data_IF_124857744665
#
_entry.id   IF_124857744665
#
_cell.length_a   1.000
_cell.length_b   1.000
_cell.length_c   1.000
_cell.angle_alpha   90.00
_cell.angle_beta   90.00
_cell.angle_gamma   90.00
#
_symmetry.space_group_name_H-M   'P 1'
#
loop_
_entity.id
_entity.type
_entity.pdbx_description
1 polymer ?
#
# COMPACT_ATOMS: atom_id res chain seq x y z
N UNK A 1 -30.96 4.16 -8.13
CA UNK A 1 -30.18 3.72 -9.10
C UNK A 1 -29.73 5.08 -10.15
N UNK A 2 -28.60 5.10 -9.70
CA UNK A 2 -28.43 6.86 -10.33
C UNK A 2 -27.65 6.85 -11.68
N UNK A 3 -28.08 7.69 -12.22
CA UNK A 3 -27.79 7.81 -13.75
C UNK A 3 -27.57 9.46 -14.48
N UNK A 4 -25.49 9.44 -14.52
CA UNK A 4 -25.69 11.32 -14.79
C UNK A 4 -25.79 10.94 -15.93
N UNK A 5 -26.27 12.59 -16.26
CA UNK A 5 -26.86 13.59 -17.19
C UNK A 5 -25.38 13.97 -18.46
N UNK A 6 -25.71 13.99 -19.69
CA UNK A 6 -25.17 14.29 -20.52
C UNK A 6 -25.22 15.85 -20.02
N UNK A 7 -24.15 16.79 -20.29
CA UNK A 7 -23.74 17.94 -20.52
C UNK A 7 -24.62 18.88 -21.73
N UNK A 8 -25.26 19.21 -21.98
CA UNK A 8 -25.92 19.87 -23.37
C UNK A 8 -26.50 21.02 -22.19
N UNK A 9 -25.57 22.34 -23.01
CA UNK A 9 -25.79 23.52 -23.16
C UNK A 9 -25.20 23.93 -21.42
N UNK A 10 -24.49 24.96 -21.36
CA UNK A 10 -23.82 25.58 -20.03
C UNK A 10 -24.38 26.11 -18.95
N UNK A 11 -25.55 25.58 -18.68
CA UNK A 11 -25.49 26.02 -16.80
C UNK A 11 -24.83 25.41 -16.13
N UNK A 12 -23.70 26.68 -15.55
CA UNK A 12 -22.74 26.05 -14.23
C UNK A 12 -23.52 25.48 -13.22
N UNK A 13 -23.86 24.50 -13.07
CA UNK A 13 -24.49 24.30 -11.27
C UNK A 13 -23.38 24.56 -10.46
N UNK A 14 -23.89 25.14 -9.45
CA UNK A 14 -23.53 25.96 -8.05
C UNK A 14 -22.14 24.85 -8.11
N UNK A 15 -22.40 23.78 -7.55
CA UNK A 15 -21.54 22.27 -7.49
C UNK A 15 -20.32 22.02 -8.34
N UNK A 16 -20.55 22.90 -9.79
CA UNK A 16 -19.29 22.66 -10.78
C UNK A 16 -18.57 23.84 -10.58
N UNK A 17 -19.34 24.77 -10.15
CA UNK A 17 -18.11 26.32 -10.48
C UNK A 17 -17.48 26.32 -8.87
N UNK A 18 -18.09 25.32 -7.73
CA UNK A 18 -17.17 25.18 -6.55
C UNK A 18 -16.12 24.04 -7.09
N UNK A 19 -16.54 23.11 -7.39
CA UNK A 19 -15.31 21.88 -7.57
C UNK A 19 -14.39 22.27 -8.87
N UNK A 20 -14.62 23.22 -9.82
CA UNK A 20 -13.52 24.07 -10.25
C UNK A 20 -12.37 25.05 -9.82
N UNK A 21 -13.34 25.79 -8.88
CA UNK A 21 -12.68 26.58 -8.12
C UNK A 21 -12.00 25.77 -6.90
N UNK A 22 -12.34 24.91 -6.17
CA UNK A 22 -11.47 24.08 -5.19
C UNK A 22 -10.06 23.47 -6.29
N UNK A 23 -10.14 22.73 -7.05
CA UNK A 23 -9.34 22.09 -7.95
C UNK A 23 -8.76 23.27 -8.30
N UNK A 24 -8.81 24.37 -8.91
CA UNK A 24 -7.82 25.46 -9.14
C UNK A 24 -7.03 26.03 -8.02
N UNK A 25 -7.64 26.16 -7.19
CA UNK A 25 -6.90 26.86 -5.22
C UNK A 25 -6.30 25.90 -5.19
N UNK A 26 -6.27 24.95 -4.96
CA UNK A 26 -5.68 23.45 -4.26
C UNK A 26 -4.78 22.34 -4.99
N UNK A 27 -5.23 21.67 -6.09
CA UNK A 27 -4.78 21.01 -6.95
C UNK A 27 -4.10 20.67 -8.10
N UNK A 28 -4.51 21.95 -8.71
CA UNK A 28 -3.93 22.30 -9.96
C UNK A 28 -2.60 22.81 -10.18
N UNK A 29 -1.54 22.18 -11.32
CA UNK A 29 -0.66 22.44 -11.71
C UNK A 29 -0.31 24.13 -12.13
N UNK A 30 0.32 24.78 -11.48
CA UNK A 30 0.66 26.24 -11.51
C UNK A 30 0.80 26.20 -13.13
N UNK A 31 2.26 25.31 -13.06
CA UNK A 31 2.81 25.75 -14.81
C UNK A 31 1.98 25.31 -15.69
N UNK A 32 1.45 24.25 -16.03
CA UNK A 32 0.69 23.16 -16.60
C UNK A 32 -0.83 24.82 -17.09
N UNK A 33 -1.49 24.98 -16.02
CA UNK A 33 -2.35 25.88 -16.21
C UNK A 33 -2.01 27.36 -17.18
N UNK A 34 -0.69 27.52 -16.50
CA UNK A 34 -0.19 28.65 -17.22
C UNK A 34 -0.12 28.43 -19.05
N UNK A 35 0.46 27.72 -19.29
CA UNK A 35 1.15 26.86 -19.90
C UNK A 35 -0.39 26.67 -21.10
N UNK A 36 -1.03 26.40 -20.61
CA UNK A 36 -2.95 25.67 -21.54
C UNK A 36 -3.32 26.51 -21.95
N UNK A 37 -3.43 27.83 -20.73
CA UNK A 37 -4.43 28.79 -20.94
C UNK A 37 -3.17 30.36 -21.68
N UNK A 38 -2.46 30.03 -21.97
CA UNK A 38 -1.29 30.84 -22.40
C UNK A 38 -1.53 32.31 -21.79
N UNK A 39 -2.19 32.03 -20.50
CA UNK A 39 -1.15 33.44 -19.78
C UNK A 39 -0.32 32.99 -18.47
N UNK A 40 0.77 35.17 -18.06
CA UNK A 40 1.46 34.90 -17.74
C UNK A 40 1.32 34.07 -16.04
N UNK A 41 2.28 33.66 -15.48
CA UNK A 41 2.37 33.76 -14.40
C UNK A 41 1.82 34.43 -12.86
N UNK A 42 2.20 35.52 -13.06
CA UNK A 42 1.92 36.94 -12.61
C UNK A 42 0.31 36.83 -12.78
N UNK A 43 -0.46 36.73 -14.09
CA UNK A 43 -1.52 36.80 -14.15
C UNK A 43 -2.59 35.94 -13.37
N UNK A 44 -1.75 34.83 -13.56
CA UNK A 44 -2.66 33.66 -12.82
C UNK A 44 -3.05 33.68 -11.41
N UNK A 45 -1.48 33.77 -10.46
CA UNK A 45 -1.79 34.41 -8.95
C UNK A 45 -2.45 35.22 -8.63
N UNK A 46 -2.32 36.67 -9.38
CA UNK A 46 -3.54 37.44 -9.14
C UNK A 46 -5.37 37.12 -9.51
N UNK A 47 -5.58 35.90 -10.12
CA UNK A 47 -6.84 35.64 -10.16
C UNK A 47 -6.83 34.47 -9.43
N UNK A 48 -6.22 33.70 -8.83
CA UNK A 48 -6.49 32.70 -7.93
C UNK A 48 -6.17 33.65 -6.64
N UNK A 49 -6.11 34.79 -5.80
CA UNK A 49 -6.07 35.64 -5.10
C UNK A 49 -7.34 35.90 -4.61
N UNK A 50 -8.11 36.64 -6.06
CA UNK A 50 -9.55 37.15 -6.30
C UNK A 50 -10.47 35.83 -6.19
N UNK A 51 -10.02 35.00 -6.62
CA UNK A 51 -11.08 33.85 -6.51
C UNK A 51 -10.89 33.10 -4.85
N UNK A 52 -9.51 33.57 -4.14
CA UNK A 52 -9.44 32.65 -2.78
C UNK A 52 -10.54 33.74 -2.05
N UNK A 53 -9.81 35.17 -2.43
CA UNK A 53 -10.91 36.29 -1.43
C UNK A 53 -12.39 36.39 -2.06
N UNK A 54 -12.99 35.51 -2.89
CA UNK A 54 -13.87 36.01 -3.14
C UNK A 54 -14.53 36.98 -3.81
N UNK A 55 -14.11 37.81 -4.67
CA UNK A 55 -13.73 39.40 -5.05
C UNK A 55 -14.42 38.96 -6.11
N UNK A 56 -14.00 37.87 -7.16
CA UNK A 56 -14.53 37.63 -8.58
C UNK A 56 -14.59 36.31 -8.67
N UNK A 57 -15.64 35.97 -9.55
CA UNK A 57 -15.67 34.64 -10.31
C UNK A 57 -15.07 34.15 -11.26
N UNK A 58 -14.92 32.77 -11.57
CA UNK A 58 -14.09 32.12 -12.53
C UNK A 58 -14.58 32.60 -14.17
N UNK A 59 -16.12 33.15 -13.84
CA UNK A 59 -16.43 33.73 -15.24
C UNK A 59 -15.89 35.30 -15.48
N UNK A 60 -15.75 35.82 -14.51
CA UNK A 60 -15.12 36.71 -14.61
C UNK A 60 -13.82 36.96 -14.68
N UNK A 61 -12.71 36.58 -14.69
CA UNK A 61 -11.53 36.41 -15.04
C UNK A 61 -11.01 35.54 -16.19
N UNK A 62 -11.93 34.47 -16.43
CA UNK A 62 -11.37 33.67 -17.69
C UNK A 62 -12.29 33.33 -19.02
N UNK A 63 -11.90 33.69 -19.52
CA UNK A 63 -12.27 33.47 -21.37
C UNK A 63 -13.20 32.17 -20.78
N UNK A 64 -14.81 32.36 -22.26
CA UNK A 64 -15.07 30.88 -22.18
C UNK A 64 -14.31 29.80 -22.38
N UNK A 65 -13.30 29.96 -23.84
CA UNK A 65 -12.39 29.10 -24.21
C UNK A 65 -11.51 28.27 -22.65
N UNK A 66 -10.56 29.67 -22.12
CA UNK A 66 -9.93 29.35 -21.04
C UNK A 66 -10.52 28.19 -19.92
N UNK A 67 -12.02 29.00 -19.73
CA UNK A 67 -12.80 28.12 -18.83
C UNK A 67 -12.98 26.66 -19.25
N UNK A 68 -13.20 26.47 -20.71
CA UNK A 68 -13.29 25.13 -20.93
C UNK A 68 -11.77 24.24 -21.10
N UNK A 69 -10.87 24.67 -21.26
CA UNK A 69 -9.59 24.13 -20.74
C UNK A 69 -9.40 24.50 -19.24
N UNK A 70 -9.64 24.92 -18.62
CA UNK A 70 -9.32 24.25 -17.29
C UNK A 70 -10.37 23.29 -16.76
N UNK A 71 -11.86 23.19 -17.39
CA UNK A 71 -12.59 21.71 -17.37
C UNK A 71 -11.76 20.72 -17.83
N UNK A 72 -11.13 20.31 -18.58
CA UNK A 72 -10.31 19.66 -19.82
C UNK A 72 -9.58 19.44 -18.86
N UNK A 73 -8.31 20.21 -18.01
CA UNK A 73 -7.32 19.70 -17.36
C UNK A 73 -8.09 18.94 -15.83
N UNK A 74 -8.64 19.55 -15.09
CA UNK A 74 -9.52 19.38 -13.81
C UNK A 74 -9.60 17.98 -14.09
N UNK A 75 -10.58 17.58 -15.39
CA UNK A 75 -11.25 16.03 -15.65
C UNK A 75 -10.19 15.10 -15.81
N UNK A 76 -8.74 15.97 -16.52
CA UNK A 76 -7.20 14.80 -16.65
C UNK A 76 -7.19 14.39 -15.03
N UNK A 77 -6.89 15.23 -14.66
CA UNK A 77 -6.23 15.01 -13.24
C UNK A 77 -6.97 14.33 -12.34
N UNK A 78 -9.02 14.54 -12.42
CA UNK A 78 -9.10 13.08 -11.65
C UNK A 78 -9.42 11.72 -12.43
N UNK A 79 -9.35 11.81 -13.32
CA UNK A 79 -9.15 10.33 -14.43
C UNK A 79 -7.48 10.04 -13.87
N UNK A 80 -6.68 10.65 -13.84
CA UNK A 80 -4.89 10.08 -13.32
C UNK A 80 -5.44 10.04 -11.60
N UNK A 81 -6.54 10.30 -10.97
CA UNK A 81 -6.45 10.05 -9.72
C UNK A 81 -6.65 8.96 -9.50
N UNK A 82 -7.61 8.17 -10.48
CA UNK A 82 -8.68 7.07 -10.24
C UNK A 82 -7.94 5.96 -10.85
N UNK A 83 -7.23 6.31 -11.51
CA UNK A 83 -6.19 5.07 -11.98
C UNK A 83 -5.19 4.67 -11.47
N UNK A 84 -4.45 6.13 -10.66
CA UNK A 84 -3.48 5.41 -9.28
C UNK A 84 -4.56 5.12 -8.17
N UNK A 85 -5.48 5.62 -7.85
CA UNK A 85 -5.79 5.04 -6.78
C UNK A 85 -6.69 3.74 -7.07
N UNK A 86 -7.04 2.59 -8.34
CA UNK A 86 -7.37 1.49 -8.74
C UNK A 86 -6.14 0.92 -8.72
N UNK A 87 -4.92 1.15 -9.21
CA UNK A 87 -3.52 0.89 -9.23
C UNK A 87 -2.99 -0.03 -7.76
N UNK A 88 -3.57 0.90 -6.75
CA UNK A 88 -3.40 1.03 -5.28
C UNK A 88 -3.54 0.02 -5.03
N UNK A 89 -5.34 -0.05 -4.99
CA UNK A 89 -6.03 -1.12 -4.41
C UNK A 89 -5.64 -2.31 -5.52
N UNK A 90 -5.59 -2.62 -6.61
CA UNK A 90 -4.84 -3.87 -6.91
C UNK A 90 -3.65 -4.17 -6.45
N UNK A 91 -2.66 -3.90 -6.45
CA UNK A 91 -1.36 -3.82 -5.54
C UNK A 91 -1.59 -4.54 -3.87
N UNK A 92 -2.81 -3.61 -3.34
CA UNK A 92 -3.32 -4.30 -2.15
C UNK A 92 -3.73 -5.75 -2.15
N UNK A 93 -4.61 -5.92 -2.82
CA UNK A 93 -5.01 -7.46 -3.30
C UNK A 93 -4.49 -8.39 -3.40
N UNK A 94 -3.43 -8.09 -4.48
CA UNK A 94 -2.47 -8.89 -4.99
C UNK A 94 -1.28 -9.17 -3.82
N UNK A 95 -1.08 -7.96 -2.74
CA UNK A 95 -0.31 -8.56 -1.79
C UNK A 95 -1.27 -9.24 -0.59
N UNK A 96 -2.76 -9.37 -0.51
CA UNK A 96 -2.96 -10.04 0.52
C UNK A 96 -3.60 -11.36 -0.17
N UNK A 97 -3.42 -12.03 -1.15
CA UNK A 97 -3.75 -12.98 -1.75
C UNK A 97 -2.44 -13.93 -1.87
N UNK A 98 -1.16 -12.74 -1.77
CA UNK A 98 0.34 -13.46 -1.73
C UNK A 98 0.37 -13.82 -0.07
N UNK A 99 -0.04 -12.61 0.88
CA UNK A 99 0.05 -13.59 2.32
C UNK A 99 -1.01 -14.86 2.52
N UNK A 100 -2.28 -14.94 1.49
CA UNK A 100 -3.21 -16.08 1.93
C UNK A 100 -2.10 -17.26 1.65
N UNK A 101 -1.61 -17.36 -0.12
CA UNK A 101 -0.82 -18.09 0.16
C UNK A 101 0.51 -18.91 0.88
N UNK A 102 0.92 -17.66 1.32
CA UNK A 102 1.98 -18.36 2.56
C UNK A 102 1.35 -19.25 3.60
N UNK A 103 -0.17 -18.09 3.98
CA UNK A 103 -0.47 -18.97 4.98
C UNK A 103 -1.11 -20.43 4.91
N UNK A 104 -1.39 -20.37 3.75
CA UNK A 104 -2.04 -21.92 3.16
C UNK A 104 -0.66 -23.16 2.59
N UNK A 105 0.70 -22.37 2.86
CA UNK A 105 1.49 -23.76 2.29
C UNK A 105 2.31 -23.59 3.94
N UNK A 106 1.99 -23.10 4.77
CA UNK A 106 2.44 -23.10 6.30
C UNK A 106 1.70 -23.99 6.88
N UNK A 107 0.25 -24.00 6.09
CA UNK A 107 -0.89 -25.11 7.09
C UNK A 107 -0.23 -26.44 6.04
N UNK A 108 -0.05 -26.53 4.80
CA UNK A 108 0.28 -27.64 4.31
C UNK A 108 1.25 -28.26 5.05
N UNK A 109 2.37 -27.75 4.94
CA UNK A 109 3.90 -27.95 5.60
C UNK A 109 3.40 -28.71 6.63
N UNK A 110 2.71 -27.82 7.85
CA UNK A 110 2.21 -28.25 8.89
C UNK A 110 1.53 -29.88 8.69
N UNK A 111 0.60 -29.56 8.34
CA UNK A 111 -0.36 -30.79 8.01
C UNK A 111 0.55 -32.32 7.02
N UNK A 112 1.90 -31.82 6.52
CA UNK A 112 2.38 -33.00 5.99
C UNK A 112 3.55 -33.27 7.26
N UNK A 113 3.40 -33.08 8.58
CA UNK A 113 4.63 -33.16 9.46
C UNK A 113 5.86 -32.54 9.13
N UNK A 114 5.64 -31.74 8.14
CA UNK A 114 7.34 -31.17 7.57
C UNK A 114 8.24 -30.50 8.77
N UNK A 115 6.77 -29.55 9.92
CA UNK A 115 7.66 -28.39 10.85
C UNK A 115 8.34 -29.93 12.25
N UNK A 116 7.77 -31.11 12.14
CA UNK A 116 8.00 -32.43 13.16
C UNK A 116 9.00 -32.79 12.60
N UNK A 117 9.72 -33.28 11.23
CA UNK A 117 10.66 -33.70 10.53
C UNK A 117 12.12 -32.66 10.57
N UNK A 118 11.45 -31.36 10.75
CA UNK A 118 12.69 -30.45 10.76
C UNK A 118 13.09 -30.35 12.18
N UNK A 119 12.10 -30.25 13.13
CA UNK A 119 12.29 -30.04 14.69
C UNK A 119 13.41 -31.53 15.02
N UNK A 120 12.68 -32.84 14.55
CA UNK A 120 13.37 -33.94 14.90
C UNK A 120 15.05 -34.24 14.04
N UNK A 121 15.22 -33.22 13.17
CA UNK A 121 16.32 -33.03 12.38
C UNK A 121 17.50 -32.25 12.93
N UNK A 122 16.91 -31.39 13.72
CA UNK A 122 17.56 -30.39 14.52
C UNK A 122 17.93 -31.00 15.95
N UNK A 123 16.87 -31.99 16.93
CA UNK A 123 17.22 -32.57 17.39
C UNK A 123 18.45 -33.61 17.33
N UNK A 124 18.18 -34.27 16.58
CA UNK A 124 18.98 -35.25 16.17
C UNK A 124 20.58 -34.57 16.18
N UNK A 125 20.96 -34.00 15.57
CA UNK A 125 22.19 -32.97 15.59
C UNK A 125 22.50 -32.87 16.78
N UNK A 126 21.81 -31.87 17.63
CA UNK A 126 22.09 -31.27 19.00
C UNK A 126 22.05 -32.39 20.01
N UNK A 127 21.69 -33.99 19.81
CA UNK A 127 21.94 -35.16 20.48
C UNK A 127 23.58 -35.47 20.53
N UNK A 128 23.56 -35.46 18.96
CA UNK A 128 25.34 -35.47 18.50
C UNK A 128 26.40 -34.96 18.99
N UNK A 129 26.24 -33.66 19.19
CA UNK A 129 26.91 -32.37 19.68
C UNK A 129 26.63 -32.62 21.03
N UNK A 130 25.91 -33.15 21.99
CA UNK A 130 25.40 -33.63 23.14
C UNK A 130 26.76 -34.69 23.90
N UNK A 131 26.71 -35.33 23.20
CA UNK A 131 28.04 -37.04 22.92
C UNK A 131 29.11 -36.35 22.58
N UNK A 132 29.57 -35.43 21.85
CA UNK A 132 30.78 -35.06 21.11
C UNK A 132 31.92 -34.74 22.61
N UNK A 133 32.74 -33.66 21.92
CA UNK A 133 33.93 -33.10 22.57
C UNK A 133 33.20 -31.99 23.76
N UNK A 134 34.26 -31.22 24.32
CA UNK A 134 33.87 -30.46 25.29
C UNK A 134 33.64 -29.02 24.52
N UNK A 135 34.24 -28.99 23.16
CA UNK A 135 33.06 -26.87 22.55
C UNK A 135 32.30 -27.92 21.78
N UNK A 136 32.00 -29.09 21.53
CA UNK A 136 30.83 -29.29 21.23
C UNK A 136 29.81 -29.53 22.03
N UNK A 137 29.54 -30.14 23.57
CA UNK A 137 28.96 -30.10 24.04
C UNK A 137 28.52 -28.73 25.05
N UNK A 138 29.81 -27.58 24.98
CA UNK A 138 29.35 -26.13 25.05
C UNK A 138 28.88 -25.02 23.95
N UNK A 139 28.77 -25.73 22.94
CA UNK A 139 28.09 -25.08 21.50
C UNK A 139 26.15 -25.82 21.68
N UNK A 140 26.19 -27.09 22.03
CA UNK A 140 24.61 -27.81 22.23
C UNK A 140 24.16 -26.80 23.46
N UNK A 141 24.79 -26.81 24.27
CA UNK A 141 24.40 -26.17 25.28
C UNK A 141 24.10 -24.37 25.28
N UNK A 142 24.58 -23.62 24.22
CA UNK A 142 24.20 -22.42 23.65
C UNK A 142 22.87 -22.51 23.06
N UNK A 143 22.85 -23.61 22.14
CA UNK A 143 21.93 -23.93 20.83
C UNK A 143 20.43 -24.15 22.66
N UNK A 144 20.65 -24.87 23.20
CA UNK A 144 19.32 -25.07 23.74
C UNK A 144 18.90 -23.62 24.65
N UNK A 145 20.21 -22.85 25.03
CA UNK A 145 19.27 -22.10 25.92
C UNK A 145 19.05 -20.88 24.77
N UNK A 146 19.06 -20.47 23.82
CA UNK A 146 18.26 -19.75 22.58
C UNK A 146 16.87 -20.28 22.44
N UNK A 147 16.68 -21.20 22.56
CA UNK A 147 15.34 -21.86 22.27
C UNK A 147 14.05 -21.63 22.74
N UNK A 148 13.14 -21.37 22.83
CA UNK A 148 12.02 -21.19 23.50
C UNK A 148 11.24 -22.00 24.10
N UNK A 149 10.73 -21.65 24.97
CA UNK A 149 10.08 -23.36 26.38
C UNK A 149 9.36 -23.97 25.46
N UNK A 150 8.19 -23.80 24.45
CA UNK A 150 7.59 -24.26 23.76
C UNK A 150 8.92 -25.36 22.78
N UNK A 151 9.63 -25.20 21.77
CA UNK A 151 10.77 -25.94 21.55
C UNK A 151 11.40 -27.23 22.46
N UNK A 152 11.96 -26.68 23.64
CA UNK A 152 12.64 -27.26 24.64
C UNK A 152 12.04 -28.42 24.91
N UNK A 153 11.16 -28.60 25.52
CA UNK A 153 9.73 -29.59 25.76
C UNK A 153 9.69 -30.54 24.91
N UNK A 154 9.59 -29.96 23.35
CA UNK A 154 9.32 -31.15 22.26
C UNK A 154 10.95 -31.83 22.35
N UNK A 155 12.01 -31.46 22.34
CA UNK A 155 13.35 -31.78 22.54
C UNK A 155 13.27 -32.59 23.46
N UNK A 156 13.10 -31.90 24.72
CA UNK A 156 13.18 -33.62 26.33
C UNK A 156 12.18 -34.64 25.80
N UNK A 157 11.37 -34.39 25.29
CA UNK A 157 9.91 -35.70 24.84
C UNK A 157 10.47 -36.77 24.30
N UNK A 158 11.85 -35.59 22.84
CA UNK A 158 12.48 -36.61 21.72
C UNK A 158 13.23 -36.94 22.37
N UNK A 159 14.25 -36.40 23.15
CA UNK A 159 15.43 -37.12 24.09
C UNK A 159 14.56 -38.24 25.23
N UNK A 160 13.63 -38.65 25.62
CA UNK A 160 12.92 -39.59 26.37
C UNK A 160 12.63 -40.68 25.45
N UNK A 161 12.27 -40.26 24.12
CA UNK A 161 12.06 -41.61 23.32
C UNK A 161 12.80 -42.27 23.11
N UNK A 162 13.89 -41.37 22.27
CA UNK A 162 15.64 -42.21 21.89
C UNK A 162 16.00 -42.83 22.96
N UNK A 163 16.09 -42.60 24.18
CA UNK A 163 16.61 -43.41 24.92
C UNK A 163 15.91 -44.53 25.83
N UNK A 164 14.66 -44.69 25.60
CA UNK A 164 13.91 -45.37 25.44
C UNK A 164 13.40 -46.87 24.14
N UNK A 165 14.08 -46.07 23.40
CA UNK A 165 14.70 -46.97 21.89
C UNK A 165 15.97 -47.65 22.03
N UNK A 166 17.27 -47.74 23.12
CA UNK A 166 17.93 -47.77 23.02
C UNK A 166 18.30 -49.05 23.77
#
# INVERSE_FOLDING_TARGET
MYRPYKLGMIHFSDLSQKRLRDWLLHLANRTQVTKELGIGRNTLYRYLDKIKKETSSIEELFTLQQVQTLIKLENADWQKYLTQKADLAAKKAAKADLDHQEAQLTKTLHQYGWGEITDNLEFAQLIDLQQGSAEQKQQARAILQRWPAAKQKKYDKYQKQVQNHE
#
